data_IF_313585819756
#
_entry.id   IF_313585819756
#
_cell.length_a   1.000
_cell.length_b   1.000
_cell.length_c   1.000
_cell.angle_alpha   90.00
_cell.angle_beta   90.00
_cell.angle_gamma   90.00
#
_symmetry.space_group_name_H-M   'P 1'
#
loop_
_entity.id
_entity.type
_entity.pdbx_description
1 polymer ?
#
# COMPACT_ATOMS: atom_id res chain seq x y z
N UNK A 1 5.80 -22.00 14.01
CA UNK A 1 5.24 -21.66 13.77
C UNK A 1 4.56 -21.58 12.33
N UNK A 2 3.62 -21.48 11.48
CA UNK A 2 3.35 -22.15 10.18
C UNK A 2 4.08 -20.72 9.43
N UNK A 3 4.83 -20.42 9.09
CA UNK A 3 5.00 -19.34 7.42
C UNK A 3 3.57 -19.24 6.76
N UNK A 4 3.04 -18.42 6.36
CA UNK A 4 2.47 -18.17 5.46
C UNK A 4 2.25 -17.80 4.85
N UNK A 5 2.96 -19.05 3.78
CA UNK A 5 3.17 -18.04 1.89
C UNK A 5 2.43 -17.80 1.59
N UNK A 6 2.46 -16.22 1.40
CA UNK A 6 1.73 -15.45 0.27
C UNK A 6 1.49 -16.45 -1.23
N UNK A 7 0.41 -16.99 -1.65
CA UNK A 7 -0.23 -17.70 -2.20
C UNK A 7 -0.17 -16.69 -3.75
N UNK A 8 -0.54 -15.60 -3.62
CA UNK A 8 -0.25 -14.78 -4.90
C UNK A 8 -1.00 -15.59 -6.01
N UNK A 9 -1.99 -16.26 -5.98
CA UNK A 9 -3.03 -17.21 -6.79
C UNK A 9 -3.55 -16.09 -7.48
N UNK A 10 -4.36 -15.10 -7.05
CA UNK A 10 -5.06 -14.45 -7.41
C UNK A 10 -4.12 -13.38 -8.73
N UNK A 11 -2.81 -13.07 -8.26
CA UNK A 11 -1.65 -12.71 -9.64
C UNK A 11 -1.83 -13.32 -10.73
N UNK A 12 -2.30 -14.51 -11.07
CA UNK A 12 -2.05 -15.51 -11.66
C UNK A 12 -3.12 -15.39 -12.39
N UNK A 13 -4.59 -14.62 -12.71
CA UNK A 13 -5.58 -14.78 -13.15
C UNK A 13 -5.65 -13.80 -14.14
N UNK A 14 -6.39 -13.97 -15.19
CA UNK A 14 -6.66 -13.16 -16.41
C UNK A 14 -7.37 -11.46 -15.57
N UNK A 15 -6.68 -10.56 -16.49
CA UNK A 15 -7.80 -9.07 -15.83
C UNK A 15 -9.10 -9.51 -15.33
N UNK A 16 -9.73 -9.84 -16.51
CA UNK A 16 -11.33 -9.65 -16.24
C UNK A 16 -11.54 -10.80 -14.82
N UNK A 17 -11.23 -11.78 -14.60
CA UNK A 17 -11.58 -12.97 -13.30
C UNK A 17 -10.86 -11.67 -11.77
N UNK A 18 -9.95 -11.10 -12.17
CA UNK A 18 -9.24 -10.04 -11.22
C UNK A 18 -10.55 -9.25 -10.91
N UNK A 19 -11.10 -8.49 -12.30
CA UNK A 19 -11.97 -7.19 -12.02
C UNK A 19 -13.63 -8.04 -11.15
N UNK A 20 -13.42 -9.04 -11.92
CA UNK A 20 -14.70 -9.54 -11.23
C UNK A 20 -14.76 -10.42 -9.76
N UNK A 21 -13.48 -10.41 -9.20
CA UNK A 21 -13.56 -10.68 -7.65
C UNK A 21 -12.94 -9.79 -6.91
N UNK A 22 -12.14 -8.50 -7.41
CA UNK A 22 -12.13 -7.22 -6.44
C UNK A 22 -13.47 -6.27 -6.28
N UNK A 23 -13.62 -6.29 -7.56
CA UNK A 23 -14.49 -4.72 -7.41
C UNK A 23 -15.65 -5.13 -6.40
N UNK A 24 -16.15 -6.40 -6.43
CA UNK A 24 -17.78 -6.91 -5.39
C UNK A 24 -17.02 -7.25 -4.10
N UNK A 25 -15.84 -7.49 -3.71
CA UNK A 25 -15.22 -7.51 -2.27
C UNK A 25 -14.60 -6.39 -1.62
N UNK A 26 -13.51 -5.71 -2.61
CA UNK A 26 -13.59 -3.95 -1.70
C UNK A 26 -15.03 -3.40 -1.99
N UNK A 27 -16.22 -3.33 -2.19
CA UNK A 27 -16.96 -2.98 -2.37
C UNK A 27 -17.61 -2.93 -1.11
N UNK A 28 -18.04 -4.71 -1.07
CA UNK A 28 -18.62 -5.22 0.19
C UNK A 28 -17.72 -4.94 1.55
N UNK A 29 -16.16 -5.10 1.33
CA UNK A 29 -15.77 -3.93 2.69
C UNK A 29 -15.56 -2.68 3.39
N UNK A 30 -15.88 -2.41 2.49
CA UNK A 30 -16.49 -0.84 2.51
C UNK A 30 -17.50 -0.49 3.44
N UNK A 31 -17.92 -1.53 3.91
CA UNK A 31 -19.64 -0.65 4.11
C UNK A 31 -19.84 -2.61 5.20
N UNK A 32 -19.21 -3.47 5.25
CA UNK A 32 -19.01 -4.45 6.04
C UNK A 32 -18.65 -3.90 7.63
N UNK A 33 -19.56 -4.74 8.47
CA UNK A 33 -19.56 -4.74 9.79
C UNK A 33 -18.18 -6.09 10.24
N UNK A 34 -17.62 -6.55 9.42
CA UNK A 34 -16.44 -7.60 9.35
C UNK A 34 -17.01 -9.00 10.16
N UNK A 35 -18.41 -9.14 10.66
CA UNK A 35 -18.65 -10.10 11.07
C UNK A 35 -18.23 -11.40 10.27
N UNK A 36 -17.92 -11.92 9.02
CA UNK A 36 -17.76 -13.06 8.34
C UNK A 36 -16.17 -12.76 8.06
N UNK A 37 -15.68 -11.79 9.12
CA UNK A 37 -14.06 -12.35 9.10
C UNK A 37 -13.70 -12.80 10.26
N UNK A 38 -13.76 -14.09 10.91
CA UNK A 38 -13.53 -14.30 12.20
C UNK A 38 -11.90 -14.97 12.25
N UNK A 39 -11.24 -15.37 11.10
CA UNK A 39 -9.79 -15.76 11.49
C UNK A 39 -9.26 -14.78 10.35
N UNK A 40 -7.58 -15.44 11.10
CA UNK A 40 -6.50 -14.43 10.36
C UNK A 40 -6.21 -14.73 8.70
N UNK A 41 -7.19 -16.17 8.28
CA UNK A 41 -6.86 -16.53 7.16
C UNK A 41 -8.27 -15.98 6.09
N UNK A 42 -9.04 -15.38 7.02
CA UNK A 42 -10.33 -14.56 6.28
C UNK A 42 -9.55 -13.32 5.77
N UNK A 43 -9.12 -12.59 6.87
CA UNK A 43 -8.45 -11.35 6.62
C UNK A 43 -7.05 -11.75 5.63
N UNK A 44 -6.22 -12.32 5.71
CA UNK A 44 -5.17 -12.27 4.71
C UNK A 44 -5.53 -12.51 3.39
N UNK A 45 -6.73 -13.51 3.12
CA UNK A 45 -7.68 -14.07 2.32
C UNK A 45 -8.01 -12.44 1.01
N UNK A 46 -8.35 -11.82 2.43
CA UNK A 46 -8.92 -10.36 1.78
C UNK A 46 -7.73 -9.19 1.36
N UNK A 47 -6.70 -9.45 2.25
CA UNK A 47 -5.84 -8.69 2.15
C UNK A 47 -4.81 -8.99 0.23
N UNK A 48 -5.24 -10.28 0.47
CA UNK A 48 -4.71 -10.78 -1.40
C UNK A 48 -5.73 -10.24 -2.24
N UNK A 49 -6.79 -9.73 -2.08
CA UNK A 49 -7.72 -9.25 -3.04
C UNK A 49 -7.27 -8.09 -3.17
N UNK A 50 -7.27 -6.76 -2.25
CA UNK A 50 -6.87 -5.54 -1.90
C UNK A 50 -6.14 -5.27 -2.39
N UNK A 51 -4.78 -6.31 -2.36
CA UNK A 51 -3.27 -6.01 -2.84
C UNK A 51 -3.27 -6.07 -4.10
N UNK A 52 -3.76 -6.96 -4.92
CA UNK A 52 -4.49 -7.10 -6.61
C UNK A 52 -5.23 -6.09 -7.03
N UNK A 53 -6.23 -5.44 -6.18
CA UNK A 53 -6.58 -4.58 -6.46
C UNK A 53 -5.83 -3.27 -6.91
N UNK A 54 -4.58 -2.76 -6.32
CA UNK A 54 -3.57 -2.39 -6.35
C UNK A 54 -2.73 -2.32 -7.57
N UNK A 55 -2.86 -3.47 -8.32
CA UNK A 55 -2.34 -3.63 -9.70
C UNK A 55 -3.65 -3.49 -11.13
N UNK A 56 -4.39 -3.14 -10.83
CA UNK A 56 -5.64 -2.81 -11.56
C UNK A 56 -4.78 -1.67 -12.43
N UNK A 57 -4.95 -2.10 -13.85
CA UNK A 57 -5.20 -0.55 -14.83
C UNK A 57 -5.69 0.64 -13.87
N UNK A 58 -5.06 1.61 -14.56
CA UNK A 58 -5.76 2.92 -13.91
C UNK A 58 -6.95 3.19 -14.83
N UNK A 59 -7.60 2.51 -15.21
CA UNK A 59 -8.83 2.62 -15.76
C UNK A 59 -9.73 2.13 -14.78
N UNK A 60 -9.55 1.66 -13.76
CA UNK A 60 -9.94 1.07 -12.79
C UNK A 60 -9.85 1.71 -11.51
N UNK A 61 -9.46 3.04 -11.74
CA UNK A 61 -8.90 4.18 -10.75
C UNK A 61 -10.47 4.13 -9.66
N UNK A 62 -11.37 3.60 -9.47
CA UNK A 62 -12.33 3.95 -8.42
C UNK A 62 -12.12 2.49 -7.92
N UNK A 63 -12.00 1.21 -8.10
CA UNK A 63 -11.49 0.04 -7.45
C UNK A 63 -10.45 0.43 -6.82
N UNK A 64 -9.48 0.74 -7.16
CA UNK A 64 -7.93 0.96 -6.53
C UNK A 64 -8.09 2.18 -5.95
N UNK A 65 -9.06 3.09 -5.72
CA UNK A 65 -9.14 4.01 -4.38
C UNK A 65 -10.09 3.25 -3.32
N UNK A 66 -10.92 2.36 -3.69
CA UNK A 66 -11.92 1.40 -2.82
C UNK A 66 -10.79 0.83 -1.54
N UNK A 67 -10.06 0.06 -2.59
CA UNK A 67 -8.97 -0.50 -2.07
C UNK A 67 -7.93 0.19 -0.85
N UNK A 68 -8.21 1.51 -1.40
CA UNK A 68 -6.76 2.24 -0.57
C UNK A 68 -7.34 3.08 0.32
N UNK A 69 -8.57 2.74 0.68
CA UNK A 69 -9.90 3.47 1.41
C UNK A 69 -9.45 2.08 2.62
N UNK A 70 -10.36 1.01 2.11
CA UNK A 70 -9.97 -0.25 3.45
C UNK A 70 -8.92 0.01 4.38
N UNK A 71 -7.79 -0.47 2.95
CA UNK A 71 -6.37 0.00 4.44
C UNK A 71 -6.15 0.96 4.96
N UNK A 72 -6.83 2.17 4.24
CA UNK A 72 -6.94 3.71 4.96
C UNK A 72 -7.77 2.94 6.36
N UNK A 73 -8.89 2.32 6.58
CA UNK A 73 -9.55 2.64 7.47
C UNK A 73 -9.11 1.61 8.62
N UNK A 74 -8.45 0.34 7.97
CA UNK A 74 -7.80 -0.98 8.81
C UNK A 74 -6.74 -0.36 9.53
N UNK A 75 -5.59 0.29 8.76
CA UNK A 75 -4.69 0.78 9.11
C UNK A 75 -4.67 2.14 10.44
N UNK A 76 -5.63 3.00 10.13
CA UNK A 76 -5.96 4.23 11.16
C UNK A 76 -6.96 4.76 12.06
N UNK A 77 -7.90 3.88 11.97
CA UNK A 77 -9.33 3.36 12.78
C UNK A 77 -9.26 2.05 13.35
N UNK A 78 -8.52 2.06 14.57
CA UNK A 78 -8.51 0.64 15.67
C UNK A 78 -10.44 0.12 15.75
N UNK A 79 -11.31 0.53 16.17
CA UNK A 79 -12.62 0.50 16.10
C UNK A 79 -13.32 -0.43 14.98
N UNK A 80 -12.87 0.17 14.05
CA UNK A 80 -13.33 -0.45 12.61
C UNK A 80 -12.96 -1.14 11.78
N UNK A 81 -11.61 -2.34 12.57
CA UNK A 81 -11.10 -3.51 12.06
C UNK A 81 -11.80 -4.48 12.05
N UNK A 82 -11.80 -5.55 11.57
CA UNK A 82 -11.70 -7.23 11.36
C UNK A 82 -11.16 -7.30 13.46
N UNK A 83 -11.92 -8.38 14.26
CA UNK A 83 -11.75 -8.99 15.68
C UNK A 83 -10.21 -9.38 15.33
N UNK A 84 -9.61 -10.42 14.37
CA UNK A 84 -8.54 -10.91 13.86
C UNK A 84 -7.18 -9.65 13.99
N UNK A 85 -7.93 -8.97 13.19
CA UNK A 85 -6.69 -7.71 12.69
C UNK A 85 -6.25 -6.98 14.56
N UNK A 86 -7.35 -6.89 14.90
CA UNK A 86 -7.07 -5.69 16.27
C UNK A 86 -6.80 -6.94 17.20
N UNK A 87 -6.36 -7.81 16.89
CA UNK A 87 -5.49 -9.02 18.00
C UNK A 87 -4.29 -8.91 18.19
N UNK A 88 -3.83 -9.08 16.58
CA UNK A 88 -2.28 -9.49 16.18
C UNK A 88 -1.87 -8.12 15.01
N UNK A 89 -1.78 -6.71 15.17
CA UNK A 89 -2.33 -5.86 13.84
C UNK A 89 -0.80 -5.97 13.34
N UNK A 90 0.20 -5.93 13.61
CA UNK A 90 1.84 -5.12 13.07
C UNK A 90 1.92 -6.70 12.12
N UNK A 91 2.02 -7.60 11.99
CA UNK A 91 1.62 -8.37 10.85
C UNK A 91 0.41 -8.05 9.73
N UNK A 92 -0.43 -7.55 9.73
CA UNK A 92 -1.33 -7.34 8.66
C UNK A 92 -0.58 -6.04 8.23
N UNK A 93 -0.29 -4.95 9.15
CA UNK A 93 0.36 -3.26 8.51
C UNK A 93 1.38 -3.43 8.05
N UNK A 94 2.08 -4.71 8.33
CA UNK A 94 3.24 -5.04 7.00
C UNK A 94 3.48 -5.09 6.09
N UNK A 95 2.30 -5.87 5.42
CA UNK A 95 1.33 -6.53 4.67
C UNK A 95 0.71 -5.64 3.77
N UNK A 96 0.20 -4.43 4.32
CA UNK A 96 -0.71 -3.67 4.14
C UNK A 96 0.44 -2.63 3.50
N UNK A 97 0.80 -1.94 4.38
CA UNK A 97 2.09 -1.31 3.62
C UNK A 97 3.16 -1.85 2.32
N UNK A 98 3.31 -3.18 2.68
CA UNK A 98 3.79 -3.32 1.29
C UNK A 98 2.77 -3.40 -0.17
N UNK A 99 1.36 -4.05 -0.12
CA UNK A 99 1.01 -3.52 -0.66
C UNK A 99 0.43 -2.37 -1.30
N UNK A 100 0.62 -1.61 -0.32
CA UNK A 100 0.34 -0.06 -0.92
C UNK A 100 1.06 0.55 -1.81
N UNK A 101 2.64 0.07 -1.80
CA UNK A 101 3.36 0.28 -2.75
C UNK A 101 3.22 -0.11 -4.16
N UNK A 102 2.39 -0.75 -4.78
CA UNK A 102 2.01 -1.31 -5.67
C UNK A 102 1.23 -0.08 -6.33
N UNK A 103 0.44 0.79 -5.98
CA UNK A 103 0.33 2.33 -6.50
C UNK A 103 1.18 3.06 -7.03
N UNK A 104 2.71 2.92 -6.93
CA UNK A 104 3.29 3.57 -7.43
C UNK A 104 4.01 2.91 -8.37
N UNK A 105 3.92 1.77 -8.85
CA UNK A 105 4.23 0.83 -10.44
C UNK A 105 3.60 2.16 -11.60
N UNK A 106 4.69 2.10 -12.36
CA UNK A 106 4.11 2.83 -13.80
C UNK A 106 3.39 1.85 -14.69
N UNK A 107 1.93 2.01 -15.14
CA UNK A 107 0.91 1.64 -15.24
C UNK A 107 0.89 1.50 -16.99
N UNK A 108 2.46 1.81 -17.81
CA UNK A 108 2.58 1.76 -18.99
C UNK A 108 2.93 3.12 -19.80
N UNK A 109 3.31 3.31 -21.28
CA UNK A 109 3.74 4.10 -21.47
C UNK A 109 2.74 5.03 -22.45
N UNK A 110 2.12 4.33 -22.60
CA UNK A 110 0.77 5.07 -23.48
C UNK A 110 -0.38 5.39 -23.33
N UNK A 111 -0.37 6.22 -21.72
CA UNK A 111 -1.30 6.98 -21.13
C UNK A 111 -1.92 8.14 -21.47
N UNK A 112 -2.84 8.68 -21.60
CA UNK A 112 -3.02 9.77 -22.06
C UNK A 112 -2.77 10.63 -20.52
N UNK A 113 -2.62 12.36 -20.99
CA UNK A 113 -2.46 13.13 -20.04
C UNK A 113 -3.39 13.15 -18.88
N UNK A 114 -4.76 12.54 -18.88
CA UNK A 114 -6.21 12.53 -17.97
C UNK A 114 -5.72 11.43 -17.25
N UNK A 115 -5.62 10.29 -17.44
CA UNK A 115 -4.72 8.69 -17.00
C UNK A 115 -3.83 8.90 -15.85
N UNK A 116 -2.62 9.91 -16.32
CA UNK A 116 -1.30 10.20 -16.10
C UNK A 116 -1.74 11.08 -14.48
N UNK A 117 -2.76 12.10 -14.84
CA UNK A 117 -2.79 12.62 -13.57
C UNK A 117 -3.83 12.31 -12.39
N UNK A 118 -4.52 11.23 -12.94
CA UNK A 118 -5.29 10.43 -11.97
C UNK A 118 -4.36 9.62 -11.30
N UNK A 119 -2.97 8.94 -11.66
CA UNK A 119 -2.31 8.17 -11.33
C UNK A 119 -1.12 9.24 -10.11
N UNK A 120 -0.82 10.20 -10.51
CA UNK A 120 -0.23 11.24 -9.72
C UNK A 120 -0.98 11.35 -8.11
N UNK A 121 -2.58 11.73 -8.98
CA UNK A 121 -2.90 11.45 -7.53
C UNK A 121 -3.73 10.13 -6.50
N UNK A 122 -3.62 9.43 -7.29
CA UNK A 122 -3.85 8.25 -6.29
C UNK A 122 -2.23 7.65 -5.82
N UNK A 123 -1.02 8.39 -5.80
CA UNK A 123 -0.13 8.34 -5.48
C UNK A 123 0.22 9.18 -4.01
N UNK A 124 -0.39 10.39 -4.72
CA UNK A 124 -0.21 11.43 -3.63
C UNK A 124 -0.63 11.23 -2.20
N UNK A 125 -2.54 10.91 -2.31
CA UNK A 125 -2.74 10.30 -1.62
C UNK A 125 -2.50 9.24 -0.96
N UNK A 126 -1.65 8.45 -1.59
CA UNK A 126 -1.26 7.38 -0.85
C UNK A 126 0.35 7.83 -0.10
N UNK A 127 0.90 8.69 -0.77
CA UNK A 127 1.89 9.17 0.28
C UNK A 127 1.51 10.06 1.29
N UNK A 128 -0.04 10.40 1.46
CA UNK A 128 -0.45 11.38 2.53
C UNK A 128 -1.26 10.31 4.21
N UNK A 129 -1.76 8.94 3.10
CA UNK A 129 -1.87 7.60 3.81
C UNK A 129 -0.50 7.80 4.65
N UNK A 130 0.58 7.26 4.69
CA UNK A 130 2.04 6.84 4.71
C UNK A 130 2.36 7.83 5.80
N UNK A 131 2.01 9.26 5.75
CA UNK A 131 1.85 10.17 6.89
C UNK A 131 1.16 9.85 7.58
N UNK A 132 0.09 9.96 7.69
CA UNK A 132 -0.66 9.73 8.37
C UNK A 132 -0.47 8.66 9.58
N UNK A 133 -0.33 7.13 8.68
CA UNK A 133 -0.05 5.78 9.99
C UNK A 133 1.25 6.34 10.39
N UNK A 134 2.49 6.64 10.11
CA UNK A 134 3.22 7.04 10.80
C UNK A 134 3.40 8.01 12.03
N UNK A 135 2.27 8.89 11.29
CA UNK A 135 1.85 9.99 13.03
C UNK A 135 1.14 9.32 13.38
N UNK A 136 0.34 8.55 13.38
CA UNK A 136 -0.73 8.12 14.05
C UNK A 136 -0.54 6.66 14.56
N UNK A 137 -0.11 6.11 14.21
CA UNK A 137 0.27 4.44 14.70
C UNK A 137 1.60 3.76 14.57
N UNK A 138 2.49 5.00 13.88
CA UNK A 138 4.05 4.58 14.23
C UNK A 138 4.54 4.50 15.77
N UNK A 139 3.70 5.07 16.47
CA UNK A 139 4.08 5.02 17.82
C UNK A 139 3.67 2.89 18.64
N UNK A 140 2.78 2.24 18.20
CA UNK A 140 2.47 1.37 17.72
C UNK A 140 3.46 0.36 17.01
N UNK A 141 4.61 0.75 16.24
CA UNK A 141 4.98 -0.17 15.68
C UNK A 141 6.64 -0.85 16.14
N UNK A 142 6.49 -2.23 16.49
CA UNK A 142 7.60 -2.49 16.67
C UNK A 142 8.78 -2.31 15.25
N UNK A 143 10.05 -2.81 15.69
CA UNK A 143 11.40 -2.55 14.83
C UNK A 143 11.33 -2.80 14.03
N UNK A 144 10.65 -4.42 13.61
CA UNK A 144 10.18 -5.21 12.35
C UNK A 144 9.47 -4.48 11.25
N UNK A 145 8.23 -3.81 11.76
CA UNK A 145 7.10 -2.95 11.38
C UNK A 145 7.88 -1.69 10.34
N UNK A 146 8.63 -0.69 11.47
CA UNK A 146 9.21 0.12 11.39
C UNK A 146 10.62 0.08 10.44
N UNK A 147 10.86 -1.65 9.98
CA UNK A 147 11.94 -1.13 8.65
C UNK A 147 10.87 -1.59 7.81
N UNK A 148 9.92 -2.12 7.64
CA UNK A 148 8.98 -2.27 6.64
C UNK A 148 8.67 -1.50 6.20
N UNK A 149 8.36 -0.04 6.75
CA UNK A 149 7.84 1.49 6.91
C UNK A 149 8.81 1.61 5.49
N UNK A 150 10.00 1.80 6.53
CA UNK A 150 11.36 2.62 5.93
C UNK A 150 12.08 1.98 5.07
N UNK A 151 11.70 0.77 4.80
CA UNK A 151 12.29 0.10 3.32
C UNK A 151 11.25 0.14 2.32
N UNK A 152 10.35 0.39 2.34
CA UNK A 152 9.33 0.64 1.77
C UNK A 152 9.12 2.25 1.44
N UNK A 153 9.18 3.15 2.07
CA UNK A 153 9.36 4.53 1.33
C UNK A 153 10.34 5.03 0.86
N UNK A 154 11.72 4.26 0.96
CA UNK A 154 13.11 4.18 0.31
C UNK A 154 13.07 3.51 -0.83
N UNK A 155 12.24 2.08 -1.46
CA UNK A 155 11.93 1.70 -2.11
C UNK A 155 11.30 2.32 -3.14
N UNK A 156 10.22 3.13 -2.93
CA UNK A 156 9.68 3.99 -3.53
C UNK A 156 10.20 5.12 -3.87
N UNK A 157 11.03 5.80 -3.60
CA UNK A 157 11.65 7.21 -3.58
C UNK A 157 12.88 7.01 -4.12
N UNK A 158 13.21 5.67 -4.35
CA UNK A 158 14.64 5.05 -4.99
C UNK A 158 14.27 5.09 -6.21
N UNK A 159 12.64 4.22 -6.60
CA UNK A 159 12.14 4.31 -8.12
C UNK A 159 12.10 5.37 -8.78
N UNK A 160 10.93 5.87 -8.04
CA UNK A 160 10.40 7.31 -8.79
C UNK A 160 11.51 8.37 -9.33
N UNK A 161 12.69 8.17 -8.49
CA UNK A 161 13.92 8.99 -8.55
C UNK A 161 14.89 8.69 -9.52
N UNK A 162 14.80 7.17 -9.63
CA UNK A 162 16.19 6.33 -10.55
C UNK A 162 15.65 6.28 -11.94
N UNK A 163 14.24 6.18 -11.84
CA UNK A 163 13.47 5.69 -13.57
C UNK A 163 13.68 7.64 -14.01
N UNK A 164 14.66 7.74 -14.92
CA UNK A 164 14.47 7.89 -15.88
C UNK A 164 13.22 8.76 -16.48
N UNK A 165 11.85 8.83 -16.03
CA UNK A 165 10.44 8.28 -16.12
C UNK A 165 10.81 9.63 -17.62
N UNK A 166 10.47 8.86 -18.54
CA UNK A 166 10.26 9.54 -20.04
C UNK A 166 10.00 11.07 -20.02
N UNK A 167 10.65 12.06 -20.66
CA UNK A 167 10.14 13.28 -20.21
C UNK A 167 8.85 14.15 -20.39
N UNK A 168 8.03 13.05 -20.65
CA UNK A 168 6.77 12.88 -20.88
C UNK A 168 5.98 12.75 -19.28
N UNK A 169 6.44 12.14 -18.37
CA UNK A 169 5.80 11.95 -17.31
C UNK A 169 6.33 12.49 -15.89
N UNK A 170 5.59 13.46 -15.48
CA UNK A 170 6.16 15.14 -14.62
C UNK A 170 5.74 14.19 -13.13
N UNK A 171 6.03 12.99 -13.05
CA UNK A 171 5.38 12.27 -11.81
C UNK A 171 6.35 12.16 -10.52
N UNK A 172 7.51 12.07 -10.91
CA UNK A 172 8.82 12.69 -10.06
C UNK A 172 8.50 13.95 -9.39
N UNK A 173 8.71 15.06 -10.49
CA UNK A 173 8.91 16.16 -9.86
C UNK A 173 7.15 16.76 -9.01
N UNK A 174 6.40 16.14 -9.55
CA UNK A 174 4.64 16.39 -8.83
C UNK A 174 5.05 15.92 -7.62
N UNK A 175 5.74 14.59 -7.13
CA UNK A 175 5.62 13.70 -6.02
C UNK A 175 6.88 13.83 -4.88
N UNK A 176 7.98 14.57 -5.82
CA UNK A 176 9.78 14.16 -4.92
C UNK A 176 9.44 15.36 -3.45
N UNK A 177 8.60 16.50 -3.45
CA UNK A 177 8.46 16.75 -1.88
C UNK A 177 7.87 16.21 -0.89
N UNK A 178 6.27 15.39 -1.56
CA UNK A 178 5.62 14.63 -0.56
C UNK A 178 6.49 13.42 -0.73
N UNK A 179 7.02 12.69 -1.51
CA UNK A 179 8.12 11.63 -1.06
C UNK A 179 9.28 12.12 -0.21
N UNK A 180 10.01 13.25 0.30
CA UNK A 180 10.94 12.89 0.69
C UNK A 180 10.41 13.26 2.07
N UNK A 181 9.24 14.34 2.46
CA UNK A 181 8.47 14.92 3.36
C UNK A 181 8.65 13.44 4.08
N UNK A 182 8.02 12.25 3.54
CA UNK A 182 7.45 11.71 4.07
C UNK A 182 8.27 10.23 4.67
N UNK A 183 9.12 9.86 3.61
CA UNK A 183 10.71 9.09 4.33
C UNK A 183 11.51 10.06 5.55
N UNK A 184 11.48 11.56 5.62
CA UNK A 184 12.14 12.00 6.61
C UNK A 184 11.58 12.07 7.85
N UNK A 185 10.08 12.35 7.86
CA UNK A 185 9.01 12.27 8.85
C UNK A 185 9.28 10.96 9.53
N UNK A 186 9.17 9.75 8.70
CA UNK A 186 9.26 8.10 9.16
C UNK A 186 10.40 7.98 9.91
N UNK A 187 11.66 8.67 9.11
CA UNK A 187 12.83 7.94 9.48
C UNK A 187 13.09 8.62 10.77
N UNK A 188 12.60 10.27 11.44
CA UNK A 188 12.61 10.92 12.32
C UNK A 188 11.84 10.22 13.96
N UNK A 189 11.00 9.80 13.40
CA UNK A 189 9.79 9.03 14.39
C UNK A 189 10.33 7.66 14.58
N UNK A 190 10.85 6.83 13.41
CA UNK A 190 11.03 5.08 13.82
C UNK A 190 12.33 5.02 14.65
N UNK A 191 13.12 6.20 14.80
CA UNK A 191 14.43 6.19 15.70
C UNK A 191 15.38 4.91 15.31
N UNK A 192 15.10 4.32 13.57
CA UNK A 192 16.29 3.62 13.63
C UNK A 192 17.85 4.27 13.28
N UNK A 193 18.57 3.24 13.88
CA UNK A 193 19.90 3.75 13.82
C UNK A 193 20.70 2.76 13.09
N UNK A 194 20.13 1.74 12.87
CA UNK A 194 20.80 0.10 11.93
C UNK A 194 21.16 0.76 10.92
N UNK A 195 22.60 1.00 10.55
CA UNK A 195 23.74 1.18 9.38
C UNK A 195 23.07 -0.03 8.06
N UNK A 196 23.13 -0.91 8.97
CA UNK A 196 22.78 -2.40 7.71
C UNK A 196 21.41 -1.87 7.31
N UNK A 197 20.22 -0.83 7.14
CA UNK A 197 19.14 -0.95 6.39
C UNK A 197 19.50 -0.38 4.97
N UNK A 198 20.56 0.84 5.27
CA UNK A 198 21.23 1.13 3.81
C UNK A 198 21.88 0.53 3.06
N UNK A 199 22.10 -0.80 3.55
CA UNK A 199 23.28 -1.81 2.20
C UNK A 199 22.41 -1.91 1.40
N UNK A 200 20.54 -1.53 1.16
CA UNK A 200 20.09 -1.91 0.42
C UNK A 200 20.20 -1.23 -0.65
N UNK A 201 21.37 -0.10 -1.08
CA UNK A 201 21.50 0.16 -2.11
C UNK A 201 22.38 0.75 -2.63
N UNK A 202 23.59 -0.28 -2.37
CA UNK A 202 24.99 -0.39 -2.68
C UNK A 202 24.85 -1.52 -4.04
#
# INVERSE_FOLDING_TARGET
>A
MCAYKDSNILGRFPLHLKRALIEPVSSYLVLADYAILTSPSHVNWCLEVLGQGMTLPIDDFSVINQCIHVYSVWLLEPLKRPGPLMGNPLPFYQKMIKQLSLVFQVRGADESKSSINKHIDLCRNTLKLYLNVVRSVGREFDVETWHVMLKVLLGVNDYLLKENMSPSLNMADELSENLLWVLFEGWLRGNVSDVGMWNLFK
#
